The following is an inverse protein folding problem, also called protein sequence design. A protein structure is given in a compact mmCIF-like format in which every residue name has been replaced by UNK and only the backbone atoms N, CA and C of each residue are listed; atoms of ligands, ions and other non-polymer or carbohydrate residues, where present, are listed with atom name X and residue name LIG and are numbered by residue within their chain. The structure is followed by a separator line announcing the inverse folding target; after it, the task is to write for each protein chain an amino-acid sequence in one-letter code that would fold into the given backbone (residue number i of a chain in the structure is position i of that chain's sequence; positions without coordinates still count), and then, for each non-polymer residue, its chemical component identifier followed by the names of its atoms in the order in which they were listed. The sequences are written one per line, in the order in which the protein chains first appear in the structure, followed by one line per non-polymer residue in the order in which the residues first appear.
data_IF_445800596244
#
_entry.id   IF_445800596244
#
_cell.length_a   1.000
_cell.length_b   1.000
_cell.length_c   1.000
_cell.angle_alpha   90.00
_cell.angle_beta   90.00
_cell.angle_gamma   90.00
#
_symmetry.space_group_name_H-M   'P 1'
#
loop_
_entity.id
_entity.type
_entity.pdbx_description
1 polymer ?
#
# COMPACT_ATOMS: atom_id res chain seq x y z
N UNK A 1 -52.65 -35.94 -18.58
CA UNK A 1 -52.36 -34.63 -18.38
C UNK A 1 -52.05 -33.73 -17.77
N UNK A 2 -50.35 -33.93 -17.92
CA UNK A 2 -49.84 -33.11 -16.44
C UNK A 2 -49.04 -31.49 -17.02
N UNK A 3 -49.65 -30.44 -16.95
CA UNK A 3 -49.27 -29.17 -17.37
C UNK A 3 -47.83 -29.28 -16.38
N UNK A 4 -46.81 -29.02 -17.12
CA UNK A 4 -45.44 -28.46 -16.49
C UNK A 4 -45.89 -26.94 -16.51
N UNK A 5 -45.26 -26.26 -15.79
CA UNK A 5 -45.07 -24.67 -15.65
C UNK A 5 -43.98 -24.62 -15.37
N UNK A 6 -43.57 -23.79 -16.71
CA UNK A 6 -42.04 -23.42 -16.91
C UNK A 6 -42.05 -22.21 -15.90
N UNK A 7 -41.21 -22.33 -14.67
CA UNK A 7 -40.91 -20.77 -14.16
C UNK A 7 -39.76 -20.25 -14.70
N UNK A 8 -40.22 -19.10 -15.19
CA UNK A 8 -38.98 -18.09 -15.51
C UNK A 8 -37.99 -17.53 -14.52
N UNK A 9 -36.95 -17.88 -14.55
CA UNK A 9 -35.76 -17.08 -13.06
C UNK A 9 -35.65 -15.81 -13.89
N UNK A 10 -36.07 -14.60 -12.80
CA UNK A 10 -36.05 -13.09 -12.61
C UNK A 10 -34.68 -13.36 -13.08
N UNK A 11 -33.19 -12.83 -13.84
CA UNK A 11 -32.12 -12.29 -13.76
C UNK A 11 -32.08 -11.42 -13.31
N UNK A 12 -31.41 -11.34 -11.81
CA UNK A 12 -31.53 -10.33 -10.79
C UNK A 12 -30.41 -9.85 -11.74
N UNK A 13 -30.78 -8.56 -11.84
CA UNK A 13 -29.91 -7.25 -12.07
C UNK A 13 -28.90 -6.96 -10.75
N UNK A 14 -28.05 -7.64 -10.85
CA UNK A 14 -26.98 -7.51 -9.96
C UNK A 14 -26.16 -5.62 -10.44
N UNK A 15 -26.64 -4.58 -9.57
CA UNK A 15 -26.48 -3.71 -9.70
C UNK A 15 -24.69 -3.47 -8.72
N UNK A 16 -23.87 -2.97 -10.07
CA UNK A 16 -22.66 -2.56 -9.28
C UNK A 16 -22.58 -1.45 -8.02
N UNK A 17 -22.70 -1.61 -6.86
CA UNK A 17 -22.50 -0.55 -5.69
C UNK A 17 -21.43 -0.41 -5.54
N UNK A 18 -20.51 0.21 -6.56
CA UNK A 18 -19.33 0.51 -6.10
C UNK A 18 -19.25 1.99 -6.45
N UNK A 19 -18.82 2.91 -5.78
CA UNK A 19 -19.20 4.08 -6.02
C UNK A 19 -20.32 4.66 -6.29
N UNK A 20 -21.04 4.89 -5.14
CA UNK A 20 -22.28 6.07 -5.00
C UNK A 20 -21.72 7.33 -4.84
N UNK A 21 -20.39 7.82 -4.70
CA UNK A 21 -20.08 9.23 -3.90
C UNK A 21 -19.51 9.73 -5.03
N UNK A 22 -20.45 11.04 -5.48
CA UNK A 22 -19.92 11.83 -6.87
C UNK A 22 -18.84 12.82 -6.66
N UNK A 23 -17.86 12.39 -5.66
CA UNK A 23 -16.46 12.89 -6.13
C UNK A 23 -15.34 11.70 -6.29
N UNK A 24 -15.97 10.80 -6.92
CA UNK A 24 -14.84 10.27 -7.42
C UNK A 24 -14.22 10.10 -8.97
N UNK A 25 -12.91 10.62 -8.66
CA UNK A 25 -12.91 11.09 -10.46
C UNK A 25 -11.98 12.60 -10.13
N UNK A 26 -12.00 13.45 -9.24
CA UNK A 26 -11.23 14.35 -9.34
C UNK A 26 -9.83 14.73 -8.72
N UNK A 27 -8.57 15.15 -9.22
CA UNK A 27 -7.49 15.04 -8.72
C UNK A 27 -7.76 16.42 -7.52
N UNK A 28 -7.13 15.93 -5.68
CA UNK A 28 -7.31 16.96 -4.95
C UNK A 28 -6.92 18.48 -5.63
N UNK A 29 -7.41 19.26 -4.90
CA UNK A 29 -6.49 21.07 -5.85
C UNK A 29 -4.79 20.61 -5.50
N UNK A 30 -4.05 21.12 -6.07
CA UNK A 30 -3.07 21.26 -6.30
C UNK A 30 -2.63 22.76 -5.75
N UNK A 31 -1.46 22.60 -4.70
CA UNK A 31 -1.10 23.90 -3.88
C UNK A 31 -0.62 24.91 -4.93
N UNK A 32 -1.66 25.85 -4.07
CA UNK A 32 -1.49 26.96 -5.75
C UNK A 32 -0.83 28.04 -5.01
N UNK A 33 -1.18 28.32 -3.64
CA UNK A 33 -0.49 29.35 -2.65
C UNK A 33 0.89 29.18 -2.20
N UNK A 34 1.89 30.32 -2.14
CA UNK A 34 3.05 30.19 -1.67
C UNK A 34 3.17 29.41 -0.19
N UNK A 35 1.97 29.64 0.50
CA UNK A 35 2.22 28.78 1.49
C UNK A 35 1.76 27.21 1.66
N UNK A 36 1.07 27.23 0.79
CA UNK A 36 0.67 25.70 0.38
C UNK A 36 1.73 25.00 0.17
N UNK A 37 2.41 25.39 -0.51
CA UNK A 37 3.90 24.57 -1.18
C UNK A 37 4.50 24.82 -0.47
N UNK A 38 5.14 25.86 0.92
CA UNK A 38 6.17 25.49 1.61
C UNK A 38 5.59 24.56 2.70
N UNK A 39 4.32 24.34 2.78
CA UNK A 39 3.45 23.43 3.82
C UNK A 39 3.90 21.93 3.23
N UNK A 40 3.49 21.79 2.14
CA UNK A 40 4.28 20.42 1.24
C UNK A 40 5.64 19.90 1.07
N UNK A 41 6.23 21.26 1.21
CA UNK A 41 8.01 21.05 0.85
C UNK A 41 8.26 20.94 2.21
N UNK A 42 7.43 21.25 3.28
CA UNK A 42 8.18 21.00 4.77
C UNK A 42 7.50 19.77 5.23
N UNK A 43 6.47 18.76 4.54
CA UNK A 43 5.90 17.55 4.98
C UNK A 43 7.00 16.48 4.23
N UNK A 44 7.61 16.83 3.23
CA UNK A 44 8.40 15.99 2.29
C UNK A 44 9.41 15.78 2.55
N UNK A 45 9.87 17.02 3.24
CA UNK A 45 11.56 17.04 3.78
C UNK A 45 11.37 15.99 5.20
N UNK A 46 9.95 16.46 5.87
CA UNK A 46 10.19 15.46 7.30
C UNK A 46 9.76 13.74 6.82
N UNK A 47 9.42 13.73 6.16
CA UNK A 47 8.39 12.23 5.91
C UNK A 47 10.20 11.84 4.82
N UNK A 48 10.50 12.22 4.24
CA UNK A 48 11.84 12.03 3.50
C UNK A 48 12.55 11.50 4.87
N UNK A 49 13.37 12.67 5.43
CA UNK A 49 14.18 12.02 6.93
C UNK A 49 13.82 10.96 7.00
N UNK A 50 12.68 10.51 7.68
CA UNK A 50 11.86 9.05 8.08
C UNK A 50 12.58 7.71 7.00
N UNK A 51 11.90 8.40 5.85
CA UNK A 51 12.19 7.08 4.58
C UNK A 51 13.95 6.77 4.75
N UNK A 52 14.44 8.02 4.98
CA UNK A 52 15.90 7.81 4.73
C UNK A 52 16.57 7.12 6.14
N UNK A 53 16.10 7.11 7.36
CA UNK A 53 16.67 6.63 8.35
C UNK A 53 15.82 5.12 8.02
N UNK A 54 14.64 4.84 7.87
CA UNK A 54 14.24 3.45 7.52
C UNK A 54 15.13 1.93 6.58
N UNK A 55 15.27 3.18 5.22
CA UNK A 55 16.17 2.75 4.18
C UNK A 55 17.68 2.31 4.48
N UNK A 56 18.45 3.79 6.06
CA UNK A 56 19.85 2.81 5.99
C UNK A 56 19.69 1.96 7.56
N UNK A 57 18.83 2.26 8.19
CA UNK A 57 18.51 1.31 9.33
C UNK A 57 18.44 -0.18 9.00
N UNK A 58 17.52 -0.61 7.75
CA UNK A 58 17.44 -1.68 6.89
C UNK A 58 18.29 -2.27 6.22
N UNK A 59 19.28 -1.45 5.32
CA UNK A 59 19.80 -1.16 4.60
C UNK A 59 18.80 -2.01 3.32
N UNK A 60 18.13 -0.57 2.98
CA UNK A 60 17.10 -1.19 1.49
C UNK A 60 17.27 -1.18 0.63
N UNK A 61 18.54 0.53 0.47
CA UNK A 61 18.63 0.43 -0.75
C UNK A 61 20.02 0.82 -1.11
N UNK A 62 20.97 0.18 -2.08
CA UNK A 62 21.60 0.20 -2.67
C UNK A 62 22.15 1.00 -3.53
N UNK A 63 23.78 1.59 -3.69
CA UNK A 63 23.69 2.46 -5.21
C UNK A 63 23.57 1.55 -6.85
N UNK A 64 23.11 1.80 -7.64
CA UNK A 64 23.04 1.39 -8.68
C UNK A 64 21.54 -0.05 -8.29
N UNK A 65 20.95 0.32 -7.56
CA UNK A 65 19.43 -0.22 -7.64
C UNK A 65 18.37 0.14 -8.92
N UNK A 66 17.55 -0.83 -8.94
CA UNK A 66 16.46 -0.87 -9.96
C UNK A 66 15.41 -1.40 -9.26
N UNK A 67 14.46 -0.65 -8.91
CA UNK A 67 13.05 -0.74 -7.40
C UNK A 67 12.07 -0.42 -8.54
N UNK A 68 11.28 -1.67 -8.51
CA UNK A 68 9.76 -1.48 -8.53
C UNK A 68 8.87 -1.08 -7.94
N UNK A 69 8.23 0.15 -7.83
CA UNK A 69 7.87 0.87 -7.08
C UNK A 69 5.99 -0.06 -7.30
N UNK A 70 6.00 -0.65 -6.40
CA UNK A 70 4.03 -0.80 -6.67
C UNK A 70 3.07 0.02 -5.83
N UNK A 71 2.19 0.80 -7.04
CA UNK A 71 1.34 1.63 -6.47
C UNK A 71 0.29 1.43 -6.77
N UNK A 72 -1.01 0.84 -5.94
CA UNK A 72 -2.46 0.67 -5.79
C UNK A 72 -3.19 1.69 -6.16
N UNK A 73 -3.00 3.28 -6.46
CA UNK A 73 -3.68 4.13 -6.58
C UNK A 73 -4.46 4.85 -5.04
N UNK A 74 -3.95 4.30 -4.01
CA UNK A 74 -3.87 4.75 -2.76
C UNK A 74 -2.90 5.47 -2.06
N UNK A 75 -3.59 6.69 -1.27
CA UNK A 75 -2.35 7.76 -0.64
C UNK A 75 -0.59 7.31 -0.61
N UNK A 76 -1.11 5.92 0.39
CA UNK A 76 0.16 5.13 0.97
C UNK A 76 1.51 5.08 -0.01
N UNK A 77 0.88 3.89 -1.38
CA UNK A 77 1.76 4.03 -3.07
C UNK A 77 2.06 4.76 -3.41
N UNK A 78 1.30 6.21 -3.72
CA UNK A 78 1.59 7.27 -3.81
C UNK A 78 2.63 8.47 -3.55
N UNK A 79 2.95 8.22 -2.04
CA UNK A 79 3.43 8.99 -1.15
C UNK A 79 4.87 8.21 -1.03
N UNK A 80 5.19 6.99 -0.89
CA UNK A 80 6.23 6.43 -1.42
C UNK A 80 6.88 6.48 -2.48
N UNK A 81 6.09 6.40 -3.72
CA UNK A 81 6.65 6.92 -5.67
C UNK A 81 7.15 8.56 -5.15
N UNK A 82 6.35 9.30 -4.56
CA UNK A 82 6.89 10.92 -4.62
C UNK A 82 7.81 10.97 -3.42
N UNK A 83 7.92 10.41 -1.88
CA UNK A 83 9.21 10.76 -1.70
C UNK A 83 10.46 10.45 -1.72
N UNK A 84 10.45 8.52 -2.57
CA UNK A 84 11.96 7.87 -3.08
C UNK A 84 11.82 8.78 -4.12
N UNK A 85 11.01 9.55 -5.40
CA UNK A 85 11.83 10.40 -6.41
C UNK A 85 12.22 11.44 -5.75
N UNK A 86 11.80 12.51 -4.66
CA UNK A 86 12.40 13.55 -4.00
C UNK A 86 13.46 12.89 -3.56
N UNK A 87 13.98 12.00 -2.59
CA UNK A 87 15.09 11.26 -2.51
C UNK A 87 16.30 10.83 -3.00
N UNK A 88 15.84 11.06 -4.20
CA UNK A 88 16.60 10.43 -5.23
C UNK A 88 17.66 11.99 -5.92
N UNK A 89 17.38 12.50 -5.88
CA UNK A 89 17.44 14.06 -5.88
C UNK A 89 19.03 14.46 -5.10
N UNK A 90 18.78 13.90 -4.39
CA UNK A 90 19.73 14.73 -3.11
C UNK A 90 20.66 13.53 -2.35
N UNK A 91 20.57 12.24 -2.27
CA UNK A 91 21.20 11.47 -1.45
C UNK A 91 22.39 10.88 -2.45
N UNK A 92 23.78 10.53 -2.05
CA UNK A 92 24.91 10.50 -2.55
C UNK A 92 25.01 8.72 -3.62
N UNK A 93 23.98 8.05 -3.34
CA UNK A 93 23.41 6.63 -4.17
C UNK A 93 22.61 6.82 -5.04
N UNK A 94 22.78 5.87 -6.55
CA UNK A 94 22.09 6.12 -7.69
C UNK A 94 21.05 5.06 -7.70
N UNK A 95 19.38 5.16 -7.45
CA UNK A 95 18.77 4.38 -7.79
C UNK A 95 17.71 4.55 -8.71
N UNK A 96 16.99 3.10 -9.85
CA UNK A 96 16.20 3.51 -10.73
C UNK A 96 14.63 3.16 -9.85
N UNK A 97 13.71 4.02 -10.44
CA UNK A 97 12.38 4.16 -9.84
C UNK A 97 11.57 3.53 -11.24
N UNK A 98 10.97 2.31 -11.12
CA UNK A 98 9.93 2.06 -11.91
C UNK A 98 8.13 2.25 -11.57
N UNK A 99 7.60 2.63 -11.38
CA UNK A 99 6.18 2.88 -11.23
C UNK A 99 5.26 1.24 -12.27
N UNK A 100 4.91 0.29 -10.84
CA UNK A 100 3.90 -0.29 -11.56
C UNK A 100 2.35 -0.11 -10.95
N UNK A 101 1.60 -0.26 -11.50
CA UNK A 101 -0.05 -0.86 -10.85
C UNK A 101 -0.21 -1.82 -11.67
N UNK A 102 -0.97 -2.68 -10.82
CA UNK A 102 -2.19 -3.71 -11.06
C UNK A 102 -3.35 -3.51 -11.48
N UNK A 103 -4.03 -3.34 -12.48
CA UNK A 103 -5.28 -3.59 -12.63
C UNK A 103 -5.78 -5.18 -12.30
N UNK A 104 -6.17 -5.48 -11.22
CA UNK A 104 -7.13 -6.81 -10.91
C UNK A 104 -8.33 -6.71 -11.36
N UNK A 105 -8.82 -6.37 -12.46
CA UNK A 105 -10.05 -6.54 -13.80
C UNK A 105 -11.54 -6.30 -12.57
N UNK A 106 -11.21 -5.09 -11.85
CA UNK A 106 -12.34 -5.29 -10.67
C UNK A 106 -13.12 -3.81 -10.96
N UNK A 107 -12.92 -2.93 -11.94
CA UNK A 107 -13.42 -2.23 -13.05
C UNK A 107 -13.35 -0.74 -11.88
N UNK A 108 -13.04 -0.58 -11.14
CA UNK A 108 -12.71 0.23 -10.43
C UNK A 108 -11.81 1.68 -10.13
N UNK A 109 -10.76 1.00 -10.64
CA UNK A 109 -9.69 2.14 -10.43
C UNK A 109 -10.11 3.10 -11.75
N UNK A 110 -9.61 4.40 -11.58
CA UNK A 110 -9.53 5.46 -12.65
C UNK A 110 -7.95 5.50 -13.14
N UNK A 111 -7.57 4.31 -13.70
CA UNK A 111 -6.41 4.25 -14.40
C UNK A 111 -6.03 5.77 -15.13
N UNK A 112 -6.86 6.09 -16.14
CA UNK A 112 -6.85 7.14 -16.26
C UNK A 112 -5.81 8.87 -15.69
N UNK A 113 -6.62 8.68 -14.73
CA UNK A 113 -6.25 9.73 -13.60
C UNK A 113 -4.84 9.26 -12.93
N UNK A 114 -4.60 8.25 -12.52
CA UNK A 114 -3.19 7.79 -11.76
C UNK A 114 -2.20 7.81 -13.06
N UNK A 115 -2.78 7.40 -14.40
CA UNK A 115 -1.60 7.59 -15.35
C UNK A 115 -1.52 8.84 -15.97
N UNK A 116 -2.18 10.03 -15.80
CA UNK A 116 -2.23 11.20 -16.13
C UNK A 116 -1.47 11.86 -15.17
N UNK A 117 -1.13 11.48 -13.68
CA UNK A 117 -0.73 11.75 -12.27
C UNK A 117 1.01 11.43 -12.65
N UNK A 118 1.11 10.07 -13.28
CA UNK A 118 2.65 9.73 -13.74
C UNK A 118 3.39 10.37 -14.50
N UNK A 119 2.39 10.90 -15.62
CA UNK A 119 2.47 11.84 -16.77
C UNK A 119 3.26 12.76 -16.62
N UNK A 120 2.44 13.62 -15.50
CA UNK A 120 2.84 15.09 -15.22
C UNK A 120 3.88 15.39 -14.17
N UNK A 121 3.99 14.09 -13.60
CA UNK A 121 5.34 13.80 -12.55
C UNK A 121 6.51 13.35 -13.52
N UNK A 122 6.65 12.94 -14.74
CA UNK A 122 7.66 12.40 -15.25
C UNK A 122 8.00 11.07 -14.62
N UNK A 123 7.32 10.33 -14.16
CA UNK A 123 7.46 9.15 -13.75
C UNK A 123 7.60 8.28 -14.37
N UNK A 124 8.81 7.07 -14.74
CA UNK A 124 8.64 5.99 -15.16
C UNK A 124 7.83 4.80 -15.07
N UNK A 125 6.67 4.57 -15.44
CA UNK A 125 5.57 3.62 -15.32
C UNK A 125 5.21 2.21 -16.33
N UNK A 126 4.41 1.23 -15.77
CA UNK A 126 4.18 0.37 -16.28
C UNK A 126 2.72 0.01 -15.49
N UNK A 127 1.92 0.14 -16.49
CA UNK A 127 -0.04 -0.76 -15.84
C UNK A 127 -0.21 -2.46 -16.56
N UNK A 128 -0.24 -2.62 -15.43
CA UNK A 128 -0.72 -4.91 -15.66
C UNK A 128 -1.99 -4.89 -15.62
N UNK A 129 -2.69 -5.19 -16.17
CA UNK A 129 -3.95 -6.14 -16.24
C UNK A 129 -4.07 -7.53 -16.09
N UNK A 130 -5.01 -7.80 -15.00
CA UNK A 130 -4.96 -8.97 -14.20
C UNK A 130 -6.40 -9.50 -14.72
N UNK A 131 -6.88 -10.00 -15.22
CA UNK A 131 -7.80 -10.96 -15.26
C UNK A 131 -8.79 -12.00 -14.37
N UNK A 132 -8.44 -11.24 -13.16
CA UNK A 132 -9.15 -12.49 -12.01
C UNK A 132 -9.94 -12.66 -12.13
N UNK A 133 -11.13 -12.46 -12.38
CA UNK A 133 -12.67 -12.79 -12.57
C UNK A 133 -12.89 -13.67 -13.25
N UNK A 134 -12.52 -13.63 -14.51
CA UNK A 134 -12.48 -14.92 -15.55
C UNK A 134 -13.93 -15.55 -15.53
N UNK A 135 -14.97 -14.41 -15.73
CA UNK A 135 -16.29 -14.59 -15.52
C UNK A 135 -16.91 -15.07 -13.95
N UNK A 136 -16.64 -15.17 -13.24
CA UNK A 136 -16.53 -15.39 -11.87
C UNK A 136 -17.05 -14.04 -11.00
N UNK A 137 -17.95 -14.12 -9.76
CA UNK A 137 -18.20 -13.19 -9.39
C UNK A 137 -17.04 -13.05 -8.27
N UNK A 138 -16.83 -11.63 -8.14
CA UNK A 138 -15.99 -10.98 -7.03
C UNK A 138 -15.74 -11.23 -5.46
N UNK A 139 -17.29 -11.07 -5.43
CA UNK A 139 -17.40 -11.73 -3.73
C UNK A 139 -17.04 -13.69 -3.53
N UNK A 140 -17.03 -14.55 -4.93
CA UNK A 140 -15.88 -15.59 -4.65
C UNK A 140 -14.64 -15.54 -4.71
N UNK A 141 -13.91 -14.32 -4.39
CA UNK A 141 -12.57 -14.26 -4.46
C UNK A 141 -11.74 -13.91 -2.99
N UNK A 142 -11.17 -14.62 -2.37
CA UNK A 142 -10.60 -14.62 -1.51
C UNK A 142 -9.55 -13.53 -1.24
N UNK A 143 -9.31 -12.75 -0.29
CA UNK A 143 -8.53 -11.77 -0.12
C UNK A 143 -6.91 -12.47 -0.58
N UNK A 144 -6.97 -13.75 0.01
CA UNK A 144 -5.66 -14.53 0.00
C UNK A 144 -5.34 -14.85 -1.41
N UNK A 145 -6.13 -14.62 -2.37
CA UNK A 145 -5.79 -15.35 -3.69
C UNK A 145 -5.34 -14.21 -4.61
N UNK A 146 -6.39 -13.41 -4.21
CA UNK A 146 -6.35 -12.10 -4.62
C UNK A 146 -4.45 -10.94 -4.19
N UNK A 147 -4.18 -11.39 -2.85
CA UNK A 147 -3.31 -10.72 -2.26
C UNK A 147 -1.84 -11.47 -3.26
N UNK A 148 -1.60 -12.95 -3.14
CA UNK A 148 -1.07 -14.01 -3.93
C UNK A 148 -0.86 -13.62 -5.09
N UNK A 149 -2.00 -13.50 -5.48
CA UNK A 149 -1.90 -13.33 -7.31
C UNK A 149 -1.40 -12.02 -8.19
N UNK A 150 -1.40 -10.83 -7.00
CA UNK A 150 -0.95 -9.45 -7.19
C UNK A 150 0.14 -9.46 -6.77
N UNK A 151 0.65 -10.08 -5.74
CA UNK A 151 1.79 -10.19 -5.35
C UNK A 151 3.33 -11.07 -6.61
N UNK A 152 2.76 -11.76 -7.13
CA UNK A 152 2.96 -13.21 -8.50
C UNK A 152 3.01 -11.89 -9.37
N UNK A 153 2.54 -11.27 -9.78
CA UNK A 153 2.26 -10.60 -10.87
C UNK A 153 3.53 -9.62 -10.60
N UNK A 154 3.73 -8.81 -9.49
CA UNK A 154 4.99 -7.72 -9.89
C UNK A 154 6.12 -8.14 -9.62
N UNK A 155 6.21 -9.68 -8.64
CA UNK A 155 7.55 -10.34 -9.24
C UNK A 155 7.77 -10.31 -10.59
N UNK A 156 7.01 -11.35 -11.31
CA UNK A 156 7.20 -11.29 -12.78
C UNK A 156 7.65 -10.23 -13.50
N UNK A 157 7.06 -8.90 -12.99
CA UNK A 157 7.94 -7.48 -13.61
C UNK A 157 8.37 -7.17 -13.32
N UNK A 158 9.27 -7.48 -12.14
CA UNK A 158 10.23 -7.11 -11.14
C UNK A 158 11.44 -8.05 -11.92
N UNK A 159 11.30 -8.82 -12.07
CA UNK A 159 12.17 -9.88 -13.40
C UNK A 159 12.10 -9.42 -14.64
N UNK A 160 11.12 -9.29 -15.43
CA UNK A 160 10.81 -8.36 -16.48
C UNK A 160 11.90 -7.39 -16.64
N UNK A 161 11.79 -6.50 -15.70
CA UNK A 161 12.35 -4.72 -15.86
C UNK A 161 13.54 -4.82 -15.49
N UNK A 162 14.45 -6.38 -14.67
CA UNK A 162 15.32 -6.51 -14.34
C UNK A 162 15.45 -6.17 -12.74
N UNK A 163 14.69 -5.71 -12.11
CA UNK A 163 14.58 -4.78 -10.84
C UNK A 163 14.57 -6.35 -9.74
N UNK A 164 15.82 -5.81 -9.07
CA UNK A 164 15.94 -6.82 -7.87
C UNK A 164 15.19 -6.69 -6.40
N UNK A 165 14.78 -5.40 -6.45
CA UNK A 165 13.76 -4.65 -5.38
C UNK A 165 12.21 -4.15 -5.63
N UNK A 166 11.44 -4.64 -4.31
CA UNK A 166 9.97 -4.15 -4.86
C UNK A 166 10.00 -3.76 -4.11
N UNK A 167 9.41 -1.92 -4.05
CA UNK A 167 8.75 -1.02 -2.59
C UNK A 167 7.27 -1.26 -2.98
N UNK A 168 6.80 -1.53 -1.18
CA UNK A 168 5.37 -1.52 -0.93
C UNK A 168 5.08 -0.86 -0.39
N UNK A 169 3.85 -0.10 -0.36
CA UNK A 169 3.56 1.14 0.17
C UNK A 169 3.09 0.50 1.84
N UNK A 170 3.75 0.10 2.72
CA UNK A 170 3.41 -0.48 3.93
C UNK A 170 3.50 0.47 4.66
N UNK A 171 2.95 1.10 5.98
CA UNK A 171 3.71 1.96 6.84
C UNK A 171 3.87 1.42 7.80
N UNK A 172 3.96 2.34 9.11
CA UNK A 172 4.57 1.58 10.86
C UNK A 172 2.91 0.89 11.13
N UNK A 173 2.03 1.65 11.11
CA UNK A 173 0.31 1.12 11.34
C UNK A 173 0.29 -0.19 11.02
N UNK A 174 0.48 -0.47 10.02
CA UNK A 174 0.53 -1.73 9.03
C UNK A 174 1.31 -2.99 9.61
N UNK A 175 2.47 -2.61 10.39
CA UNK A 175 3.41 -3.49 10.68
C UNK A 175 3.01 -3.60 12.21
N UNK A 176 2.25 -2.85 13.01
CA UNK A 176 1.88 -2.79 14.35
C UNK A 176 0.79 -3.57 14.04
N UNK A 177 0.13 -3.37 13.68
CA UNK A 177 -1.35 -3.96 13.25
C UNK A 177 -0.69 -5.75 13.08
N UNK A 178 -0.01 -5.96 12.42
CA UNK A 178 0.70 -7.94 11.85
C UNK A 178 1.25 -7.89 13.36
N UNK A 179 2.12 -7.25 14.28
CA UNK A 179 2.59 -7.63 15.52
C UNK A 179 1.27 -8.06 16.46
N UNK A 180 0.56 -7.22 16.23
CA UNK A 180 -0.65 -7.66 17.43
C UNK A 180 -1.75 -8.78 16.47
N UNK A 181 -1.82 -8.71 15.09
CA UNK A 181 -2.36 -10.12 14.42
C UNK A 181 -1.93 -11.09 14.78
N UNK A 182 -0.38 -11.56 14.73
CA UNK A 182 0.18 -12.36 14.83
C UNK A 182 0.22 -13.28 15.99
N UNK A 183 0.63 -12.06 17.32
CA UNK A 183 0.25 -12.37 18.91
C UNK A 183 -0.94 -12.76 19.08
N UNK A 184 -2.20 -12.29 18.50
CA UNK A 184 -3.23 -12.81 18.93
C UNK A 184 -4.33 -13.67 18.32
N UNK A 185 -3.67 -13.47 17.32
CA UNK A 185 -3.99 -14.95 16.49
C UNK A 185 -3.48 -16.07 15.98
N UNK A 186 -2.22 -16.30 15.99
CA UNK A 186 -1.41 -16.98 15.43
C UNK A 186 -0.20 -17.66 16.65
N UNK A 187 -0.38 -17.25 18.22
CA UNK A 187 0.28 -17.27 18.79
C UNK A 187 1.98 -17.03 18.31
N UNK A 188 2.46 -16.22 17.45
CA UNK A 188 3.71 -16.25 17.44
C UNK A 188 3.98 -14.85 17.20
N UNK A 189 5.38 -14.24 17.95
CA UNK A 189 5.88 -12.86 17.97
C UNK A 189 6.32 -13.21 16.97
N UNK A 190 5.69 -11.90 15.62
CA UNK A 190 6.39 -11.97 14.22
C UNK A 190 5.79 -10.67 13.75
N UNK A 191 6.86 -9.81 12.86
CA UNK A 191 5.77 -8.50 12.05
C UNK A 191 6.23 -8.68 10.74
N UNK A 192 5.90 -7.67 9.73
CA UNK A 192 5.93 -7.37 8.61
C UNK A 192 7.41 -6.58 8.55
N UNK A 193 8.22 -7.29 8.10
CA UNK A 193 9.79 -6.76 7.93
C UNK A 193 9.88 -6.06 7.38
N UNK A 194 10.76 -4.62 7.42
CA UNK A 194 10.80 -3.61 6.72
C UNK A 194 11.72 -4.26 5.01
N UNK A 195 12.44 -4.83 5.45
CA UNK A 195 13.81 -5.78 3.93
C UNK A 195 13.28 -7.38 4.73
N UNK A 196 12.69 -7.71 3.28
CA UNK A 196 12.68 -9.58 3.35
C UNK A 196 12.94 -9.76 1.72
N UNK A 197 13.86 -10.76 1.95
CA UNK A 197 14.67 -11.26 1.17
C UNK A 197 13.71 -12.72 0.44
N UNK A 198 13.62 -12.63 -0.53
CA UNK A 198 12.89 -14.01 -1.30
C UNK A 198 13.85 -14.62 -2.13
N UNK A 199 13.40 -15.91 -2.53
CA UNK A 199 14.14 -16.35 -3.36
C UNK A 199 15.45 -16.68 -3.31
N UNK A 200 16.00 -16.79 -2.20
CA UNK A 200 17.92 -17.17 -2.08
C UNK A 200 18.30 -15.83 -2.53
N UNK A 201 17.56 -14.79 -2.32
CA UNK A 201 17.91 -12.95 -2.34
C UNK A 201 17.97 -12.66 -3.73
N UNK A 202 17.18 -13.51 -4.82
CA UNK A 202 17.55 -13.15 -5.85
C UNK A 202 16.48 -11.73 -6.26
N UNK A 203 14.91 -11.67 -5.37
CA UNK A 203 14.70 -10.34 -5.10
C UNK A 203 14.07 -10.52 -3.30
N UNK A 204 14.44 -8.66 -3.41
CA UNK A 204 14.22 -8.42 -2.07
C UNK A 204 13.03 -7.15 -1.81
N UNK A 205 11.88 -7.59 -0.51
CA UNK A 205 10.56 -6.86 -0.80
C UNK A 205 11.29 -5.51 0.11
N UNK A 206 11.13 -4.52 0.09
CA UNK A 206 11.80 -3.37 0.96
C UNK A 206 10.14 -2.31 1.11
N UNK A 207 10.05 -1.76 2.40
CA UNK A 207 8.72 -1.11 3.15
C UNK A 207 9.35 -0.15 3.43
N UNK A 208 9.91 1.29 2.65
CA UNK A 208 10.69 2.21 2.80
C UNK A 208 9.59 3.27 3.79
N UNK A 209 8.06 3.75 3.89
CA UNK A 209 7.62 4.02 4.98
C UNK A 209 7.54 3.33 6.06
N UNK A 210 8.28 2.62 6.74
CA UNK A 210 8.03 2.23 8.08
C UNK A 210 8.12 2.65 9.45
N UNK A 211 8.83 3.46 8.87
CA UNK A 211 8.94 4.64 10.38
C UNK A 211 8.04 5.99 10.19
N UNK A 212 6.97 5.35 9.16
CA UNK A 212 6.05 7.27 8.48
C UNK A 212 4.63 6.43 9.44
N UNK A 213 3.88 6.99 9.91
CA UNK A 213 2.51 6.59 10.43
C UNK A 213 1.79 7.05 9.17
N UNK A 214 0.17 5.95 9.71
CA UNK A 214 -1.44 6.45 8.33
C UNK A 214 -1.52 7.71 8.66
N UNK A 215 -1.54 8.51 10.02
CA UNK A 215 -2.07 9.94 10.13
C UNK A 215 -1.31 11.10 9.27
N UNK A 216 -0.04 10.97 9.11
CA UNK A 216 1.00 11.93 8.45
C UNK A 216 0.68 11.36 7.08
N UNK A 217 0.77 10.13 6.34
CA UNK A 217 0.66 10.03 5.02
C UNK A 217 -0.98 10.45 4.75
N UNK A 218 -2.06 10.60 5.73
CA UNK A 218 -3.14 11.43 5.27
C UNK A 218 -2.62 12.51 4.95
N UNK A 219 -2.19 13.16 5.72
CA UNK A 219 -1.70 14.55 5.92
C UNK A 219 -1.05 14.89 4.65
N UNK A 220 -0.17 14.23 4.51
CA UNK A 220 0.54 14.38 3.40
C UNK A 220 -0.38 14.14 2.12
N UNK A 221 -0.72 13.46 1.73
CA UNK A 221 -1.48 13.19 0.57
C UNK A 221 -2.62 14.38 0.32
N UNK A 222 -3.41 14.83 1.16
CA UNK A 222 -4.05 16.05 1.06
C UNK A 222 -3.53 17.23 0.91
N UNK A 223 -2.80 17.27 1.38
CA UNK A 223 -1.86 18.73 1.05
C UNK A 223 -1.21 18.80 -0.13
N UNK A 224 -0.53 17.77 -0.95
CA UNK A 224 0.48 17.22 -1.90
C UNK A 224 -1.11 16.96 -3.54
N UNK A 225 -2.27 17.37 -2.95
CA UNK A 225 -3.25 16.83 -4.09
C UNK A 225 -3.30 15.52 -4.75
N UNK A 226 -2.76 14.72 -4.03
CA UNK A 226 -3.10 13.41 -4.95
C UNK A 226 -4.69 12.59 -5.19
N UNK A 227 -4.54 11.95 -6.27
CA UNK A 227 -5.45 11.22 -6.62
C UNK A 227 -6.53 11.22 -5.20
N UNK A 228 -7.65 11.27 -5.21
CA UNK A 228 -8.58 10.59 -4.22
C UNK A 228 -8.47 8.70 -4.55
N UNK A 229 -8.57 8.14 -3.48
CA UNK A 229 -8.46 6.55 -3.72
C UNK A 229 -9.46 6.16 -4.53
N UNK A 230 -9.54 5.39 -5.49
CA UNK A 230 -9.86 4.93 -6.75
C UNK A 230 -10.58 3.84 -6.30
N UNK A 231 -10.49 3.21 -5.09
CA UNK A 231 -11.70 1.88 -4.60
C UNK A 231 -11.50 1.72 -3.51
N UNK A 232 -12.19 1.29 -2.57
CA UNK A 232 -11.91 0.28 -1.34
C UNK A 232 -12.46 -1.73 -1.70
N UNK A 233 -11.49 -2.19 -1.28
CA UNK A 233 -12.39 -3.49 -0.92
C UNK A 233 -13.55 -3.63 -0.12
N UNK A 234 -14.73 -3.86 -0.49
CA UNK A 234 -16.00 -4.30 0.05
C UNK A 234 -15.54 -5.28 1.28
N UNK A 235 -14.40 -6.01 1.39
CA UNK A 235 -14.27 -6.70 2.25
C UNK A 235 -13.33 -6.69 3.19
N UNK A 236 -13.11 -5.34 3.50
CA UNK A 236 -11.72 -4.86 4.36
C UNK A 236 -12.33 -4.06 6.03
N UNK A 237 -13.85 -4.06 5.67
CA UNK A 237 -14.51 -3.53 7.30
C UNK A 237 -14.61 -4.64 8.23
N UNK A 238 -14.67 -6.16 7.66
CA UNK A 238 -14.91 -7.47 8.47
C UNK A 238 -13.76 -8.08 8.77
N UNK A 239 -12.61 -7.44 8.38
CA UNK A 239 -11.26 -8.21 8.87
C UNK A 239 -11.03 -8.26 10.33
N UNK A 240 -10.29 -8.98 10.68
CA UNK A 240 -9.45 -9.22 12.09
C UNK A 240 -8.64 -7.91 11.97
N UNK A 241 -7.85 -7.38 11.31
CA UNK A 241 -7.10 -6.05 11.16
C UNK A 241 -7.91 -5.11 11.39
N UNK A 242 -9.21 -5.00 10.79
CA UNK A 242 -10.04 -4.01 11.75
C UNK A 242 -10.23 -3.96 13.45
N UNK A 243 -10.55 -4.93 13.64
CA UNK A 243 -10.50 -4.90 14.89
C UNK A 243 -8.95 -4.29 16.15
N UNK A 244 -8.23 -5.16 15.42
CA UNK A 244 -6.97 -5.14 16.13
C UNK A 244 -6.36 -3.13 16.24
N UNK A 245 -7.09 -2.75 15.36
CA UNK A 245 -6.96 -1.17 14.35
C UNK A 245 -7.66 -0.23 15.97
N UNK A 246 -8.74 -1.02 16.35
CA UNK A 246 -9.69 -0.35 16.78
C UNK A 246 -9.18 -0.38 18.33
N UNK A 247 -8.47 -1.71 18.83
CA UNK A 247 -7.74 -1.68 20.33
C UNK A 247 -6.82 -0.84 20.20
N UNK A 248 -5.83 -0.75 19.10
CA UNK A 248 -4.59 0.45 18.79
C UNK A 248 -5.03 1.53 19.29
N UNK A 249 -6.19 2.10 18.46
CA UNK A 249 -6.68 3.26 19.14
C UNK A 249 -7.52 3.96 20.05
N UNK A 250 -8.15 2.83 20.68
CA UNK A 250 -7.86 2.77 22.38
C UNK A 250 -7.11 2.60 23.28
N UNK A 251 -5.62 1.87 23.13
CA UNK A 251 -4.74 2.24 23.46
C UNK A 251 -3.97 3.57 23.11
N UNK A 252 -4.28 3.92 22.08
CA UNK A 252 -3.57 5.32 21.59
C UNK A 252 -3.82 6.83 22.95
N UNK A 253 -5.43 6.64 22.82
CA UNK A 253 -5.56 7.60 23.85
C UNK A 253 -5.06 7.28 25.44
N UNK A 254 -4.72 6.48 25.81
CA UNK A 254 -3.58 6.30 27.70
C UNK A 254 -2.76 6.08 27.04
N UNK A 255 -1.99 6.09 26.08
CA UNK A 255 -0.35 5.82 25.79
C UNK A 255 0.21 6.40 24.43
N UNK A 256 0.23 7.79 24.41
CA UNK A 256 0.27 8.04 22.91
C UNK A 256 1.43 7.97 21.70
N UNK A 257 2.25 6.93 22.70
CA UNK A 257 3.44 6.35 22.25
C UNK A 257 3.55 4.85 21.91
N UNK A 258 2.01 4.89 22.23
CA UNK A 258 1.69 2.96 21.74
C UNK A 258 1.97 2.13 20.69
N UNK A 259 1.89 2.55 19.83
CA UNK A 259 2.27 2.44 18.01
C UNK A 259 4.13 2.20 18.12
N UNK A 260 4.55 2.73 18.13
CA UNK A 260 6.00 2.82 18.58
C UNK A 260 6.31 1.69 19.97
N UNK A 261 6.14 1.82 20.90
CA UNK A 261 6.48 0.52 21.95
C UNK A 261 5.81 -0.60 21.42
N UNK A 262 4.88 -0.71 20.50
CA UNK A 262 4.28 -2.21 20.02
C UNK A 262 5.57 -2.22 18.58
N UNK A 263 5.81 -1.60 18.13
CA UNK A 263 7.00 -1.53 16.89
C UNK A 263 7.99 -1.72 17.34
N UNK A 264 8.75 -1.32 18.45
CA UNK A 264 10.25 -1.63 19.24
C UNK A 264 10.31 -3.15 19.67
N UNK A 265 9.06 -3.50 20.56
CA UNK A 265 8.87 -4.93 21.06
C UNK A 265 9.76 -6.06 20.52
N UNK A 266 9.53 -6.11 19.31
CA UNK A 266 9.89 -7.14 18.60
C UNK A 266 11.78 -7.42 18.39
N UNK A 267 11.76 -6.02 18.60
CA UNK A 267 13.51 -6.21 18.52
C UNK A 267 14.17 -6.02 20.02
N UNK A 268 12.96 -5.97 21.14
CA UNK A 268 13.61 -5.86 22.56
C UNK A 268 13.18 -7.03 23.51
N UNK A 269 13.32 -8.35 22.72
CA UNK A 269 12.91 -9.40 23.60
C UNK A 269 13.78 -10.17 24.70
N UNK A 270 13.51 -10.00 25.60
CA UNK A 270 14.30 -10.61 26.96
C UNK A 270 13.98 -12.02 27.26
N UNK A 271 14.98 -12.76 26.62
CA UNK A 271 15.04 -13.83 26.56
C UNK A 271 14.67 -14.34 27.37
N UNK A 272 15.46 -13.93 28.42
CA UNK A 272 15.69 -14.53 30.20
C UNK A 272 13.93 -14.14 30.98
N UNK A 273 12.83 -13.85 30.03
CA UNK A 273 11.88 -13.86 30.81
C UNK A 273 11.11 -14.28 29.48
N UNK A 274 11.47 -15.29 28.85
CA UNK A 274 10.37 -16.14 28.43
C UNK A 274 9.91 -17.86 28.66
N UNK A 275 8.99 -17.98 28.42
CA UNK A 275 7.98 -19.19 29.13
C UNK A 275 8.46 -20.05 28.37
#
# INVERSE_FOLDING_TARGET
MIKKKVQRAKKSKVTAHCCSSKTAGELLPVPSTREERAKVERETFFLSKKIGRATTDYHMINDGDKILVAVSGGKDSISMLRLLEHRRSFVPIKYELIAVHIDMGYGCVQQDLLKKYFETHGFRYHFEKLDMLKGKDRSSISCFWCAWNRRKALFQLADKYGCKKVALGHHKDDIVETILLNLFFNAEISAMAPKQELFEGKLTIIRPLAYIEEKELIRYGRSSGFPHPLCSCPNSSKSQRAKVGEIIEGLEKACPHVKSNIFNSVKNIKKDYLV
#
